data_IF_695783347183
#
_entry.id   IF_695783347183
#
_cell.length_a   1.000
_cell.length_b   1.000
_cell.length_c   1.000
_cell.angle_alpha   90.00
_cell.angle_beta   90.00
_cell.angle_gamma   90.00
#
_symmetry.space_group_name_H-M   'P 1'
#
loop_
_entity.id
_entity.type
_entity.pdbx_description
1 polymer ?
#
# COMPACT_ATOMS: atom_id res chain seq x y z
N UNK A 1 5.60 2.85 6.54
CA UNK A 1 7.01 2.72 6.29
C UNK A 1 7.82 3.82 4.94
N UNK A 2 7.06 4.67 4.84
CA UNK A 2 6.90 5.46 3.55
C UNK A 2 8.47 6.62 4.28
N UNK A 3 8.29 6.94 4.66
CA UNK A 3 9.69 7.76 5.56
C UNK A 3 10.98 7.30 5.61
N UNK A 4 11.14 6.02 5.88
CA UNK A 4 12.58 5.01 5.64
C UNK A 4 13.01 4.79 4.26
N UNK A 5 11.88 4.39 3.32
CA UNK A 5 11.74 4.59 1.72
C UNK A 5 12.47 5.43 1.36
N UNK A 6 11.80 6.82 1.95
CA UNK A 6 12.38 7.81 1.16
C UNK A 6 13.14 8.69 1.56
N UNK A 7 14.20 8.31 2.98
CA UNK A 7 15.42 9.01 3.12
C UNK A 7 16.22 7.59 2.32
N UNK A 8 15.85 6.67 1.84
CA UNK A 8 16.74 5.89 1.37
C UNK A 8 16.19 6.14 -0.88
N UNK A 9 15.76 6.82 -0.98
CA UNK A 9 15.97 7.78 -2.41
C UNK A 9 14.63 6.49 -3.79
N UNK A 10 13.81 5.73 -2.10
CA UNK A 10 13.25 4.64 -3.07
C UNK A 10 11.91 5.24 -3.19
N UNK A 11 11.98 6.62 -3.95
CA UNK A 11 10.60 7.16 -4.48
C UNK A 11 9.83 6.44 -5.71
N UNK A 12 10.64 6.06 -6.54
CA UNK A 12 9.46 5.05 -7.98
C UNK A 12 9.54 3.71 -6.98
N UNK A 13 9.31 3.27 -6.08
CA UNK A 13 8.99 1.66 -5.59
C UNK A 13 7.70 2.53 -5.28
N UNK A 14 7.57 3.40 -4.06
CA UNK A 14 6.65 3.98 -3.78
C UNK A 14 5.43 4.48 -4.31
N UNK A 15 5.88 4.96 -5.47
CA UNK A 15 5.22 5.47 -6.39
C UNK A 15 4.20 4.12 -6.83
N UNK A 16 5.16 3.00 -7.69
CA UNK A 16 4.16 1.81 -8.35
C UNK A 16 3.52 1.61 -7.25
N UNK A 17 3.92 1.37 -5.88
CA UNK A 17 3.25 0.96 -5.06
C UNK A 17 1.61 1.53 -4.79
N UNK A 18 2.09 2.88 -4.78
CA UNK A 18 0.43 3.69 -4.88
C UNK A 18 -0.23 3.81 -5.79
N UNK A 19 0.42 3.69 -7.07
CA UNK A 19 -0.17 3.55 -8.24
C UNK A 19 -1.48 2.42 -8.31
N UNK A 20 -0.50 0.98 -8.15
CA UNK A 20 -0.80 -0.31 -7.95
C UNK A 20 -2.20 -0.33 -7.12
N UNK A 21 -1.99 0.36 -5.83
CA UNK A 21 -3.35 0.81 -4.39
C UNK A 21 -4.61 1.45 -5.44
N UNK A 22 -4.19 2.62 -5.83
CA UNK A 22 -5.10 3.39 -6.40
C UNK A 22 -5.74 2.70 -7.70
N UNK A 23 -5.57 2.05 -7.80
CA UNK A 23 -6.24 1.00 -9.31
C UNK A 23 -7.42 0.08 -8.23
N UNK A 24 -6.60 -1.19 -7.53
CA UNK A 24 -7.27 -1.91 -6.48
C UNK A 24 -8.42 -1.05 -5.69
N UNK A 25 -8.05 0.40 -4.83
CA UNK A 25 -9.05 0.88 -4.60
C UNK A 25 -10.48 1.10 -5.08
N UNK A 26 -9.88 2.26 -6.23
CA UNK A 26 -10.87 2.40 -7.54
C UNK A 26 -11.94 1.54 -7.87
N UNK A 27 -11.31 -0.12 -7.95
CA UNK A 27 -11.92 -0.77 -8.81
C UNK A 27 -13.00 -1.59 -7.45
N UNK A 28 -12.15 -1.66 -6.02
CA UNK A 28 -13.17 -2.14 -5.25
C UNK A 28 -14.10 -0.96 -4.43
N UNK A 29 -13.87 0.23 -4.65
CA UNK A 29 -14.47 1.24 -4.43
C UNK A 29 -16.20 1.04 -4.95
N UNK A 30 -15.81 0.72 -6.40
CA UNK A 30 -17.27 0.76 -7.49
C UNK A 30 -17.55 -0.59 -6.97
N UNK A 31 -17.14 -1.51 -6.94
CA UNK A 31 -18.19 -2.53 -6.66
C UNK A 31 -18.55 -2.60 -5.47
N UNK A 32 -17.90 -2.05 -4.23
CA UNK A 32 -18.65 -2.58 -2.55
C UNK A 32 -19.74 -1.43 -2.50
N UNK A 33 -19.50 -0.10 -3.39
CA UNK A 33 -20.63 0.66 -3.09
C UNK A 33 -21.56 1.07 -4.05
N UNK A 34 -21.42 1.05 -5.20
CA UNK A 34 -21.98 0.64 -6.16
C UNK A 34 -23.27 -0.51 -6.45
N UNK A 35 -21.89 -1.58 -7.02
CA UNK A 35 -22.37 -2.64 -7.20
C UNK A 35 -22.92 -3.68 -6.33
N UNK A 36 -22.53 -3.62 -4.90
CA UNK A 36 -23.51 -4.45 -3.51
C UNK A 36 -23.81 -3.17 -2.98
N UNK A 37 -24.28 -2.11 -3.38
CA UNK A 37 -25.23 -1.22 -2.97
C UNK A 37 -24.64 -0.72 -0.64
N UNK A 38 -23.48 -1.26 -0.65
CA UNK A 38 -22.63 -0.79 0.73
C UNK A 38 -22.53 -0.12 1.51
N UNK A 39 -22.73 1.53 0.11
CA UNK A 39 -22.79 2.87 0.39
C UNK A 39 -21.53 3.39 1.04
N UNK A 40 -21.40 3.86 2.30
CA UNK A 40 -20.24 4.22 3.06
C UNK A 40 -19.94 3.26 3.60
N UNK A 41 -20.35 2.34 4.27
CA UNK A 41 -19.84 0.67 4.68
C UNK A 41 -18.63 0.48 3.71
N UNK A 42 -19.02 0.53 2.62
CA UNK A 42 -18.23 -0.05 1.71
C UNK A 42 -16.73 0.62 1.43
N UNK A 43 -17.05 1.71 1.25
CA UNK A 43 -16.17 3.24 1.05
C UNK A 43 -15.05 2.96 2.56
N UNK A 44 -15.80 3.30 3.79
CA UNK A 44 -14.77 3.07 5.14
C UNK A 44 -13.77 1.62 4.27
N UNK A 45 -14.48 0.57 4.26
CA UNK A 45 -13.93 -0.70 3.88
C UNK A 45 -12.65 -0.74 3.30
N UNK A 46 -13.44 -0.17 2.18
CA UNK A 46 -12.23 0.42 1.11
C UNK A 46 -11.06 0.80 1.39
N UNK A 47 -10.81 2.03 2.06
CA UNK A 47 -9.90 3.02 2.50
C UNK A 47 -9.49 2.20 3.55
N UNK A 48 -9.96 1.76 4.57
CA UNK A 48 -8.95 0.98 5.73
C UNK A 48 -7.96 0.27 5.05
N UNK A 49 -8.80 -0.83 4.18
CA UNK A 49 -8.11 -1.81 3.36
C UNK A 49 -6.75 -1.47 2.86
N UNK A 50 -6.75 -0.20 1.96
CA UNK A 50 -5.81 0.19 1.04
C UNK A 50 -4.79 0.82 1.88
N UNK A 51 -4.58 1.45 2.76
CA UNK A 51 -3.99 2.24 3.97
C UNK A 51 -3.49 0.71 4.78
N UNK A 52 -3.38 -0.42 4.93
CA UNK A 52 -3.04 -1.90 5.43
C UNK A 52 -2.07 -2.41 4.04
N UNK A 53 -2.82 -2.57 2.88
CA UNK A 53 -2.10 -3.04 1.64
C UNK A 53 -1.34 -2.13 1.32
N UNK A 54 -0.64 -0.82 1.13
CA UNK A 54 0.38 0.20 1.37
C UNK A 54 1.29 -0.19 2.41
N UNK A 55 0.44 -0.43 3.66
CA UNK A 55 1.85 -0.29 4.54
C UNK A 55 2.34 -1.64 4.25
N UNK A 56 1.66 -2.74 4.49
CA UNK A 56 2.17 -4.15 3.98
C UNK A 56 3.07 -4.29 2.91
N UNK A 57 2.85 -3.99 2.03
CA UNK A 57 3.93 -3.97 0.71
C UNK A 57 5.24 -3.28 0.71
N UNK A 58 4.84 -2.08 1.38
CA UNK A 58 6.46 -1.11 1.70
C UNK A 58 6.86 -1.73 3.00
N UNK A 59 6.37 -2.50 3.69
CA UNK A 59 7.04 -3.74 4.67
C UNK A 59 7.68 -5.35 4.12
N UNK A 60 6.99 -5.87 3.39
CA UNK A 60 7.33 -6.64 2.41
C UNK A 60 8.67 -6.45 1.52
N UNK A 61 8.33 -4.92 0.68
CA UNK A 61 9.60 -4.74 0.20
C UNK A 61 11.00 -4.51 0.98
N UNK A 62 11.10 -3.94 2.02
CA UNK A 62 12.37 -3.52 2.92
C UNK A 62 12.68 -5.15 3.63
N UNK A 63 11.48 -5.94 4.00
CA UNK A 63 12.20 -7.66 4.33
C UNK A 63 13.31 -7.82 3.35
N UNK A 64 12.67 -7.85 1.99
CA UNK A 64 13.10 -8.87 0.80
C UNK A 64 14.59 -8.60 0.63
N UNK A 65 15.36 -7.88 1.75
CA UNK A 65 16.56 -7.34 1.26
C UNK A 65 17.34 -6.48 0.20
N UNK A 66 16.14 -5.67 -0.31
CA UNK A 66 16.19 -4.54 -1.51
C UNK A 66 16.73 -3.63 -0.79
N UNK A 67 17.14 -3.20 0.38
CA UNK A 67 17.71 -2.12 1.24
C UNK A 67 19.40 -2.11 1.36
N UNK A 68 19.90 -3.47 1.44
CA UNK A 68 21.08 -3.52 1.17
C UNK A 68 21.64 -3.28 2.95
N UNK A 69 22.81 -2.48 2.77
CA UNK A 69 23.42 -2.16 4.43
C UNK A 69 22.26 -0.88 5.00
N UNK A 70 21.20 -0.41 4.55
CA UNK A 70 20.28 0.01 5.20
C UNK A 70 19.57 -0.78 5.95
N UNK A 71 19.64 -1.78 5.94
CA UNK A 71 18.74 -2.93 6.76
C UNK A 71 19.23 -4.34 7.00
N UNK A 72 20.11 -4.54 7.63
CA UNK A 72 20.59 -6.03 8.06
C UNK A 72 19.44 -7.27 8.48
N UNK A 73 18.00 -6.91 8.26
CA UNK A 73 16.99 -7.70 9.35
C UNK A 73 16.31 -7.44 10.35
N UNK A 74 16.16 -8.65 11.51
CA UNK A 74 15.58 -8.32 12.47
C UNK A 74 16.83 -8.89 13.36
N UNK A 75 17.87 -8.89 13.15
CA UNK A 75 19.33 -9.80 13.58
C UNK A 75 20.11 -8.48 14.35
#
# INVERSE_FOLDING_TARGET
>A
MAKFLQSQSKIMVMAVISVSVLILHTIFSWLLMLKLNWGLVGAAVVLNASWVIIDLAQFVYIISGTCGRAWNGFS
#
